data_IF_998769611200
#
_entry.id   IF_998769611200
#
_cell.length_a   1.000
_cell.length_b   1.000
_cell.length_c   1.000
_cell.angle_alpha   90.00
_cell.angle_beta   90.00
_cell.angle_gamma   90.00
#
_symmetry.space_group_name_H-M   'P 1'
#
loop_
_entity.id
_entity.type
_entity.pdbx_description
1 polymer ?
#
# COMPACT_ATOMS: atom_id res chain seq x y z
N UNK A 1 3.53 14.39 -10.04
CA UNK A 1 2.31 13.65 -10.67
C UNK A 1 1.38 15.22 -9.90
N UNK A 2 0.41 15.81 -10.76
CA UNK A 2 -1.21 16.48 -10.25
C UNK A 2 -2.31 15.21 -10.58
N UNK A 3 -2.49 15.08 -9.08
CA UNK A 3 -3.39 13.79 -8.78
C UNK A 3 -4.56 15.16 -8.90
N UNK A 4 -5.87 14.68 -9.55
CA UNK A 4 -7.05 15.09 -9.33
C UNK A 4 -7.44 14.75 -8.05
N UNK A 5 -8.24 15.93 -6.95
CA UNK A 5 -8.32 15.89 -5.81
C UNK A 5 -10.50 15.83 -5.76
N UNK A 6 -10.90 14.89 -5.68
CA UNK A 6 -12.50 15.09 -5.15
C UNK A 6 -12.89 14.13 -4.52
N UNK A 7 -14.11 14.59 -4.17
CA UNK A 7 -15.28 14.41 -2.91
C UNK A 7 -15.77 12.82 -3.30
N UNK A 8 -15.81 12.36 -4.59
CA UNK A 8 -16.98 11.51 -4.85
C UNK A 8 -15.79 10.33 -5.59
N UNK A 9 -16.95 8.94 -5.74
CA UNK A 9 -16.05 7.63 -5.59
C UNK A 9 -15.78 7.89 -7.26
N UNK A 10 -14.48 7.17 -7.66
CA UNK A 10 -14.25 7.06 -9.02
C UNK A 10 -14.02 8.13 -9.48
N UNK A 11 -13.13 9.29 -8.72
CA UNK A 11 -12.10 10.20 -9.21
C UNK A 11 -11.11 9.53 -9.92
N UNK A 12 -10.20 8.59 -9.34
CA UNK A 12 -9.39 7.92 -10.16
C UNK A 12 -9.75 6.88 -11.41
N UNK A 13 -9.54 6.90 -12.60
CA UNK A 13 -10.14 5.99 -13.11
C UNK A 13 -8.74 4.85 -13.65
N UNK A 14 -7.39 5.72 -13.78
CA UNK A 14 -6.65 4.39 -14.00
C UNK A 14 -5.48 4.88 -12.69
N UNK A 15 -5.08 3.92 -12.24
CA UNK A 15 -4.26 3.85 -11.13
C UNK A 15 -3.11 5.08 -11.56
N UNK A 16 -2.54 5.63 -10.66
CA UNK A 16 -1.36 6.36 -10.52
C UNK A 16 -0.58 5.98 -9.37
N UNK A 17 0.68 6.10 -10.13
CA UNK A 17 1.66 5.29 -9.57
C UNK A 17 2.74 6.45 -9.24
N UNK A 18 3.32 6.79 -7.98
CA UNK A 18 4.20 7.34 -7.48
C UNK A 18 5.58 6.98 -6.98
N UNK A 19 6.56 7.28 -7.24
CA UNK A 19 7.46 7.07 -6.63
C UNK A 19 7.82 7.84 -4.73
N UNK A 20 7.59 7.03 -3.76
CA UNK A 20 8.19 7.96 -2.37
C UNK A 20 9.64 6.97 -1.85
N UNK A 21 10.08 7.82 -0.74
CA UNK A 21 11.26 7.27 -0.38
C UNK A 21 11.08 6.68 0.59
N UNK A 22 11.45 5.51 1.34
CA UNK A 22 11.38 5.73 2.61
C UNK A 22 12.84 5.41 3.31
N UNK A 23 12.72 6.10 4.63
CA UNK A 23 14.58 5.80 5.40
C UNK A 23 14.29 4.93 5.90
N UNK A 24 15.47 3.54 5.51
CA UNK A 24 15.92 2.66 6.60
C UNK A 24 15.65 3.32 8.34
N UNK A 25 15.24 2.89 8.84
CA UNK A 25 15.41 2.56 10.70
C UNK A 25 16.66 2.68 11.31
N UNK A 26 17.88 1.84 10.58
CA UNK A 26 19.03 2.43 11.22
C UNK A 26 19.67 2.54 10.20
N UNK A 27 20.95 3.30 10.93
CA UNK A 27 21.98 3.92 10.34
C UNK A 27 23.01 3.14 9.08
N UNK A 28 23.45 3.89 8.19
CA UNK A 28 23.64 2.68 7.39
C UNK A 28 25.02 2.19 7.53
N UNK A 29 25.73 1.16 7.25
CA UNK A 29 27.37 0.75 7.99
C UNK A 29 28.47 1.63 6.67
N UNK A 30 27.62 2.36 6.13
CA UNK A 30 28.61 3.56 5.97
C UNK A 30 29.42 4.83 6.41
N UNK A 31 28.72 5.04 7.71
CA UNK A 31 28.78 5.48 8.54
C UNK A 31 30.05 5.60 9.56
N UNK A 32 30.15 4.29 9.52
CA UNK A 32 31.35 3.45 10.25
C UNK A 32 32.64 2.87 9.74
N UNK A 33 32.14 3.17 8.14
CA UNK A 33 33.25 2.96 7.30
C UNK A 33 34.14 4.25 6.55
N UNK A 34 33.02 5.32 6.66
CA UNK A 34 33.90 6.74 6.75
C UNK A 34 34.26 6.81 7.93
N UNK A 35 34.20 6.82 9.16
CA UNK A 35 34.85 7.24 10.31
C UNK A 35 36.01 6.86 10.22
N UNK A 36 36.26 5.45 9.84
CA UNK A 36 37.39 4.46 9.77
C UNK A 36 38.56 5.29 8.67
N UNK A 37 37.56 5.68 7.60
CA UNK A 37 38.27 6.37 6.44
C UNK A 37 39.14 7.35 6.44
N UNK A 38 38.76 8.50 7.69
CA UNK A 38 38.87 9.25 7.91
C UNK A 38 39.73 9.23 8.95
N UNK A 39 39.84 8.55 10.08
CA UNK A 39 41.03 8.21 11.05
C UNK A 39 42.00 7.84 10.41
N UNK A 40 41.96 6.71 9.40
CA UNK A 40 43.20 6.16 8.38
C UNK A 40 43.49 7.13 7.31
N UNK A 41 43.38 8.91 7.15
CA UNK A 41 43.97 9.71 6.22
C UNK A 41 43.62 8.98 5.11
N UNK A 42 42.55 8.45 4.93
CA UNK A 42 42.32 7.99 3.67
C UNK A 42 41.20 8.62 3.37
N UNK A 43 40.30 9.66 3.28
CA UNK A 43 39.20 10.15 3.07
C UNK A 43 39.84 11.62 3.92
N UNK A 44 39.47 12.49 3.19
CA UNK A 44 38.82 13.95 4.08
C UNK A 44 37.54 14.20 4.59
N UNK A 45 37.60 15.14 5.23
CA UNK A 45 36.22 15.61 5.75
C UNK A 45 35.43 15.99 4.66
N UNK A 46 33.87 15.83 5.10
CA UNK A 46 33.02 16.39 4.08
C UNK A 46 32.44 17.37 4.00
N UNK A 47 32.76 17.43 2.29
CA UNK A 47 32.33 18.99 1.92
C UNK A 47 31.25 19.59 2.74
N UNK A 48 30.72 21.24 2.78
CA UNK A 48 29.71 21.40 3.67
C UNK A 48 28.66 21.36 2.49
N UNK A 49 28.61 21.28 1.22
CA UNK A 49 28.12 21.55 0.04
C UNK A 49 27.88 20.16 -0.47
N UNK A 50 28.47 19.30 0.00
CA UNK A 50 27.92 17.32 -0.45
C UNK A 50 26.60 17.10 -0.13
N UNK A 51 25.83 16.96 -1.64
CA UNK A 51 24.64 16.63 -1.54
C UNK A 51 24.40 15.43 -0.44
N UNK A 52 25.06 14.20 -0.91
CA UNK A 52 25.15 13.35 0.50
C UNK A 52 25.06 13.50 1.86
N UNK A 53 25.42 14.17 1.88
CA UNK A 53 25.88 14.89 3.60
C UNK A 53 26.45 13.61 4.17
N UNK A 54 27.83 13.64 3.61
CA UNK A 54 29.30 12.60 3.81
C UNK A 54 28.65 11.00 3.33
N UNK A 55 27.53 10.94 3.33
CA UNK A 55 27.56 9.44 2.85
C UNK A 55 28.32 9.00 1.62
N UNK A 56 29.15 7.41 1.58
CA UNK A 56 30.00 7.51 0.86
C UNK A 56 29.58 5.56 0.28
N UNK A 57 28.72 5.21 0.44
CA UNK A 57 28.18 3.78 0.02
C UNK A 57 27.55 4.06 -1.88
N UNK A 58 27.45 3.01 -2.33
CA UNK A 58 26.53 2.92 -3.77
C UNK A 58 25.85 2.24 -3.95
N UNK A 59 24.51 2.74 -3.17
CA UNK A 59 23.44 1.19 -3.26
C UNK A 59 22.65 1.42 -4.55
N UNK A 60 22.50 0.20 -5.21
CA UNK A 60 22.06 -0.64 -6.26
C UNK A 60 20.87 0.18 -6.55
N UNK A 61 19.73 -0.04 -5.72
CA UNK A 61 18.15 0.74 -5.39
C UNK A 61 18.75 1.82 -4.59
N UNK A 62 17.42 3.00 -5.31
CA UNK A 62 17.60 4.31 -4.06
C UNK A 62 18.58 4.99 -3.73
N UNK A 63 19.48 5.29 -2.56
CA UNK A 63 20.11 6.49 -2.70
C UNK A 63 20.35 6.79 -1.28
N UNK A 64 21.56 7.02 -0.56
CA UNK A 64 22.04 7.19 0.89
C UNK A 64 22.43 8.27 0.98
N UNK A 65 21.58 9.16 2.14
CA UNK A 65 21.89 10.26 2.58
C UNK A 65 22.00 10.85 4.05
N UNK A 66 23.18 11.50 4.54
CA UNK A 66 23.14 11.78 6.13
C UNK A 66 23.20 10.35 6.91
N UNK A 67 24.45 9.36 5.98
CA UNK A 67 23.67 7.75 6.41
C UNK A 67 22.50 7.27 7.10
N UNK A 68 21.28 7.84 5.86
CA UNK A 68 20.35 7.35 6.10
C UNK A 68 20.58 6.19 4.85
N UNK A 69 19.66 5.37 4.72
CA UNK A 69 19.53 4.21 3.24
C UNK A 69 18.16 4.80 3.21
N UNK A 70 17.75 4.88 2.23
CA UNK A 70 16.43 5.87 0.87
C UNK A 70 16.03 4.77 0.21
N UNK A 71 15.10 3.99 0.36
CA UNK A 71 14.84 3.13 -0.42
C UNK A 71 13.23 3.37 -0.98
N UNK A 72 12.82 3.38 -2.42
CA UNK A 72 12.20 3.83 -3.02
C UNK A 72 10.91 2.62 -3.07
N UNK A 73 9.79 3.11 -2.50
CA UNK A 73 8.71 2.37 -2.98
C UNK A 73 7.43 3.19 -4.12
N UNK A 74 6.87 2.14 -4.37
CA UNK A 74 6.22 2.52 -5.36
C UNK A 74 4.87 2.88 -4.76
N UNK A 75 3.75 4.25 -5.09
CA UNK A 75 2.66 4.14 -4.34
C UNK A 75 1.63 4.17 -5.51
N UNK A 76 0.60 3.38 -5.20
CA UNK A 76 -0.13 3.32 -6.03
C UNK A 76 -1.36 3.72 -6.05
N UNK A 77 -1.96 4.89 -6.25
CA UNK A 77 -3.11 5.15 -5.68
C UNK A 77 -4.44 4.73 -6.53
N UNK A 78 -5.64 3.93 -6.07
CA UNK A 78 -6.02 3.20 -6.92
C UNK A 78 -7.58 3.97 -6.72
N UNK A 79 -8.49 3.54 -7.42
CA UNK A 79 -10.00 4.07 -7.88
C UNK A 79 -10.88 3.70 -6.01
N UNK A 80 -11.54 4.15 -5.79
CA UNK A 80 -12.16 3.99 -4.45
C UNK A 80 -12.86 2.95 -4.42
N UNK A 81 -13.08 2.82 -3.41
CA UNK A 81 -13.85 1.22 -3.38
C UNK A 81 -15.36 1.99 -2.59
N UNK A 82 -15.90 1.25 -3.19
CA UNK A 82 -17.27 1.20 -3.18
C UNK A 82 -18.28 -0.55 -2.88
N UNK A 83 -18.97 0.09 -1.25
CA UNK A 83 -20.13 -1.29 -1.06
C UNK A 83 -20.16 -2.43 -2.16
N UNK A 84 -20.05 -3.71 -2.64
CA UNK A 84 -20.30 -4.24 -3.44
C UNK A 84 -19.50 -4.63 -4.33
N UNK A 85 -18.41 -3.99 -4.12
CA UNK A 85 -17.26 -4.56 -5.59
C UNK A 85 -16.92 -5.85 -5.27
N UNK A 86 -16.97 -6.34 -4.12
CA UNK A 86 -16.77 -8.11 -4.62
C UNK A 86 -17.66 -8.55 -5.20
N UNK A 87 -18.92 -7.92 -5.33
CA UNK A 87 -20.48 -8.44 -6.15
C UNK A 87 -20.19 -8.23 -7.43
N UNK A 88 -18.93 -7.65 -8.01
CA UNK A 88 -18.98 -6.94 -9.38
C UNK A 88 -19.33 -5.31 -9.95
N UNK A 89 -19.88 -4.65 -7.96
CA UNK A 89 -20.25 -3.72 -8.87
C UNK A 89 -19.26 -2.24 -9.05
N UNK A 90 -19.35 -1.39 -9.48
CA UNK A 90 -18.62 -0.60 -10.04
C UNK A 90 -17.66 -0.94 -10.88
N UNK A 91 -15.85 -0.86 -10.33
CA UNK A 91 -15.11 -1.48 -10.73
C UNK A 91 -14.54 -2.67 -10.60
N UNK A 92 -15.24 -3.02 -9.59
CA UNK A 92 -15.16 -4.30 -8.48
C UNK A 92 -13.80 -5.63 -8.35
N UNK A 93 -13.96 -5.80 -9.20
CA UNK A 93 -13.08 -7.07 -9.90
C UNK A 93 -12.04 -6.47 -10.21
N UNK A 94 -12.03 -5.63 -11.20
CA UNK A 94 -10.32 -4.86 -11.64
C UNK A 94 -9.96 -4.45 -10.52
N UNK A 95 -10.44 -3.45 -9.46
CA UNK A 95 -10.03 -2.74 -8.71
C UNK A 95 -9.05 -4.08 -7.57
N UNK A 96 -9.83 -5.23 -7.29
CA UNK A 96 -9.60 -5.94 -5.94
C UNK A 96 -8.16 -6.91 -7.15
N UNK A 97 -8.38 -7.09 -7.91
CA UNK A 97 -7.35 -7.49 -9.17
C UNK A 97 -6.16 -6.86 -9.05
N UNK A 98 -6.03 -4.89 -9.37
CA UNK A 98 -5.05 -4.55 -9.02
C UNK A 98 -4.57 -4.66 -7.58
N UNK A 99 -5.00 -4.37 -6.59
CA UNK A 99 -4.61 -4.57 -5.27
C UNK A 99 -3.83 -5.81 -4.90
N UNK A 100 -4.07 -7.12 -5.76
CA UNK A 100 -3.00 -8.25 -5.65
C UNK A 100 -2.10 -8.29 -5.91
N UNK A 101 -1.35 -7.16 -6.46
CA UNK A 101 -0.34 -6.70 -6.87
C UNK A 101 0.24 -5.81 -6.29
N UNK A 102 -0.23 -5.89 -4.85
CA UNK A 102 0.46 -4.83 -3.93
C UNK A 102 1.25 -5.34 -2.67
N UNK A 103 2.38 -5.18 -2.09
CA UNK A 103 3.25 -5.92 -1.39
C UNK A 103 2.07 -5.23 0.32
N UNK A 104 1.66 -4.33 0.04
CA UNK A 104 0.79 -3.66 1.30
C UNK A 104 -0.09 -2.76 0.77
N UNK A 105 -1.35 -2.34 1.79
CA UNK A 105 -2.31 -1.73 1.76
C UNK A 105 -2.23 -0.20 3.26
N UNK A 106 -2.81 0.63 2.00
CA UNK A 106 -2.83 1.90 2.86
C UNK A 106 -3.89 2.53 3.20
N UNK A 107 -5.15 1.91 3.84
CA UNK A 107 -6.36 2.28 3.95
C UNK A 107 -6.47 3.94 4.57
N UNK A 108 -7.28 4.76 3.96
CA UNK A 108 -7.48 5.95 4.52
C UNK A 108 -8.89 5.75 4.83
N UNK A 109 -8.97 6.58 5.77
CA UNK A 109 -10.39 6.85 6.94
C UNK A 109 -10.29 8.17 6.94
N UNK A 110 -11.89 8.51 6.63
CA UNK A 110 -12.74 9.72 6.96
C UNK A 110 -12.90 9.81 8.80
N UNK A 111 -11.55 10.33 9.17
CA UNK A 111 -11.35 10.83 10.62
C UNK A 111 -12.28 11.99 11.59
N UNK A 112 -13.67 12.68 10.49
CA UNK A 112 -14.12 13.28 10.61
C UNK A 112 -15.51 12.82 10.63
N UNK A 113 -15.53 11.84 10.28
CA UNK A 113 -16.74 11.05 9.79
C UNK A 113 -18.37 11.99 9.33
N UNK A 114 -17.40 12.70 8.49
CA UNK A 114 -18.64 13.08 7.10
C UNK A 114 -19.26 13.02 5.97
N UNK A 115 -18.61 11.84 5.87
CA UNK A 115 -18.64 10.96 4.57
C UNK A 115 -19.51 9.58 5.08
N UNK A 116 -20.40 9.18 4.47
CA UNK A 116 -20.35 7.44 4.79
C UNK A 116 -19.36 6.49 3.75
N UNK A 117 -19.66 5.39 3.72
CA UNK A 117 -18.72 4.40 3.43
C UNK A 117 -19.14 4.38 1.85
N UNK A 118 -20.00 5.19 1.05
CA UNK A 118 -19.81 5.55 -0.31
C UNK A 118 -19.16 7.56 -0.78
N UNK A 119 -18.76 7.63 0.39
CA UNK A 119 -18.35 8.92 0.19
C UNK A 119 -19.16 10.30 0.17
N UNK A 120 -20.58 10.00 0.12
CA UNK A 120 -21.47 10.81 0.40
C UNK A 120 -21.32 11.38 1.36
N UNK A 121 -21.55 13.01 1.77
CA UNK A 121 -21.51 13.88 2.50
C UNK A 121 -22.54 13.75 3.83
N UNK A 122 -22.39 13.19 4.72
CA UNK A 122 -23.27 13.23 5.89
C UNK A 122 -23.90 14.30 7.32
N UNK A 123 -24.51 14.28 7.60
CA UNK A 123 -24.31 15.48 8.72
C UNK A 123 -23.51 15.30 9.71
N UNK A 124 -22.24 15.86 10.08
CA UNK A 124 -21.52 15.29 11.24
C UNK A 124 -21.88 14.86 12.40
N UNK A 125 -21.71 13.62 12.94
CA UNK A 125 -21.95 12.92 14.05
C UNK A 125 -22.06 13.72 15.69
N UNK A 126 -22.83 13.53 15.61
CA UNK A 126 -23.91 14.75 16.90
C UNK A 126 -23.01 14.21 18.41
N UNK A 127 -22.26 13.02 18.43
CA UNK A 127 -21.64 12.20 19.19
C UNK A 127 -20.86 11.30 19.25
N UNK A 128 -19.71 11.44 20.00
CA UNK A 128 -18.56 10.48 19.50
C UNK A 128 -18.44 9.01 19.77
N UNK A 129 -19.91 8.51 19.93
CA UNK A 129 -20.36 7.21 19.72
C UNK A 129 -20.89 6.93 18.22
N UNK A 130 -21.57 7.92 17.91
CA UNK A 130 -22.13 8.16 16.78
C UNK A 130 -20.82 7.77 15.24
N UNK A 131 -19.41 8.81 15.50
CA UNK A 131 -18.35 9.14 15.22
C UNK A 131 -17.67 7.89 14.97
N UNK A 132 -17.31 6.97 15.98
CA UNK A 132 -16.60 5.71 16.42
C UNK A 132 -17.15 4.73 15.49
N UNK A 133 -18.14 4.67 15.22
CA UNK A 133 -19.12 3.85 14.75
C UNK A 133 -19.01 3.71 12.81
N UNK A 134 -19.25 5.26 12.70
CA UNK A 134 -18.77 5.38 11.20
C UNK A 134 -17.65 5.02 10.59
N UNK A 135 -16.72 5.37 11.97
CA UNK A 135 -14.82 5.05 11.22
C UNK A 135 -14.83 3.65 11.64
N UNK A 136 -15.28 2.92 12.11
CA UNK A 136 -15.21 1.55 12.65
C UNK A 136 -15.53 0.94 11.10
N UNK A 137 -16.83 1.21 10.82
CA UNK A 137 -17.34 0.47 9.55
C UNK A 137 -16.33 0.28 8.14
N UNK A 138 -15.62 1.72 8.34
CA UNK A 138 -14.78 2.16 7.29
C UNK A 138 -13.86 1.35 7.49
N UNK A 139 -12.95 0.98 8.95
CA UNK A 139 -12.37 -0.05 8.67
C UNK A 139 -12.07 -1.10 8.40
N UNK A 140 -13.02 -1.35 8.79
CA UNK A 140 -14.02 -2.81 8.60
C UNK A 140 -14.18 -3.14 6.78
N UNK A 141 -14.67 -2.06 6.73
CA UNK A 141 -15.16 -2.50 5.23
C UNK A 141 -14.23 -3.21 4.08
N UNK A 142 -13.02 -2.80 3.92
CA UNK A 142 -12.04 -3.03 3.24
C UNK A 142 -11.64 -4.60 3.44
N UNK A 143 -11.51 -5.58 4.62
CA UNK A 143 -11.29 -6.41 4.71
C UNK A 143 -12.68 -7.35 4.73
N UNK A 144 -13.58 -6.85 4.60
CA UNK A 144 -15.12 -7.38 4.17
C UNK A 144 -15.41 -7.48 2.76
N UNK A 145 -14.80 -6.69 2.05
CA UNK A 145 -14.81 -6.75 0.54
C UNK A 145 -13.69 -7.65 0.37
N UNK A 146 -12.68 -7.85 0.74
CA UNK A 146 -11.58 -8.60 0.25
C UNK A 146 -11.86 -10.19 0.94
N UNK A 147 -12.80 -10.03 1.99
CA UNK A 147 -13.16 -11.81 2.09
C UNK A 147 -13.77 -11.95 1.40
N UNK A 148 -15.05 -11.59 0.73
CA UNK A 148 -16.26 -11.43 0.02
C UNK A 148 -15.35 -11.92 -1.65
N UNK A 149 -14.69 -11.06 -1.58
CA UNK A 149 -13.97 -11.39 -3.20
C UNK A 149 -12.91 -12.66 -2.99
N UNK A 150 -11.97 -12.88 -1.96
CA UNK A 150 -11.73 -14.21 -2.70
C UNK A 150 -12.89 -15.47 -2.14
N UNK A 151 -13.59 -15.28 -1.53
CA UNK A 151 -15.03 -16.51 -1.32
C UNK A 151 -15.62 -16.74 -2.32
N UNK A 152 -15.96 -15.42 -3.15
CA UNK A 152 -16.39 -15.73 -4.60
C UNK A 152 -15.20 -16.30 -5.56
N UNK A 153 -14.09 -15.82 -5.78
CA UNK A 153 -13.14 -16.47 -6.71
C UNK A 153 -13.34 -17.75 -6.19
N UNK A 154 -13.28 -18.65 -4.88
CA UNK A 154 -13.45 -19.56 -4.72
C UNK A 154 -14.71 -20.33 -4.92
N UNK A 155 -16.10 -20.10 -4.77
CA UNK A 155 -16.87 -20.64 -5.16
C UNK A 155 -17.17 -20.57 -6.72
N UNK A 156 -16.86 -19.65 -7.77
CA UNK A 156 -16.75 -19.98 -8.68
C UNK A 156 -15.56 -21.12 -9.66
N UNK A 157 -14.56 -20.97 -8.70
CA UNK A 157 -13.78 -22.20 -8.69
C UNK A 157 -13.77 -23.45 -8.49
N UNK A 158 -14.81 -23.61 -7.27
CA UNK A 158 -15.17 -24.96 -6.50
C UNK A 158 -15.47 -25.90 -7.01
N UNK A 159 -16.37 -25.92 -8.12
CA UNK A 159 -16.28 -27.60 -9.09
C UNK A 159 -15.34 -27.89 -9.93
N UNK A 160 -14.18 -26.82 -9.76
CA UNK A 160 -12.62 -27.40 -10.85
C UNK A 160 -12.14 -28.22 -9.72
N UNK A 161 -11.76 -27.21 -8.76
CA UNK A 161 -10.85 -27.56 -7.90
C UNK A 161 -11.53 -29.32 -6.98
N UNK A 162 -12.44 -29.54 -6.55
CA UNK A 162 -13.32 -30.56 -6.75
C UNK A 162 -12.83 -31.81 -7.58
N UNK A 163 -13.20 -31.65 -8.39
CA UNK A 163 -12.39 -32.69 -9.82
C UNK A 163 -11.16 -32.90 -9.99
N UNK A 164 -10.34 -31.78 -9.52
CA UNK A 164 -9.09 -31.64 -9.59
C UNK A 164 -8.55 -32.81 -8.34
N UNK A 165 -9.13 -32.13 -6.80
CA UNK A 165 -8.87 -32.77 -6.01
C UNK A 165 -9.21 -34.71 -6.44
N UNK A 166 -10.70 -35.15 -6.90
CA UNK A 166 -10.69 -36.50 -7.42
C UNK A 166 -9.91 -36.99 -8.11
N UNK A 167 -9.28 -36.29 -9.18
CA UNK A 167 -8.57 -37.16 -10.36
C UNK A 167 -6.87 -37.16 -9.52
N UNK A 168 -6.29 -36.09 -9.07
CA UNK A 168 -4.89 -35.89 -8.75
C UNK A 168 -4.50 -36.37 -7.34
N UNK A 169 -5.47 -36.50 -6.46
CA UNK A 169 -5.97 -35.95 -4.71
C UNK A 169 -4.95 -35.25 -4.34
N UNK A 170 -4.29 -34.72 -3.01
CA UNK A 170 -3.94 -33.72 -2.50
C UNK A 170 -2.85 -32.96 -3.52
N UNK A 171 -2.23 -33.47 -4.19
CA UNK A 171 -1.89 -32.50 -5.16
C UNK A 171 -2.45 -31.62 -6.40
N UNK A 172 -3.39 -32.11 -6.52
CA UNK A 172 -4.39 -30.91 -7.13
C UNK A 172 -5.09 -29.83 -6.14
N UNK A 173 -4.70 -29.93 -4.96
CA UNK A 173 -4.96 -28.69 -4.34
C UNK A 173 -4.04 -27.44 -4.77
N UNK A 174 -2.53 -27.98 -4.61
CA UNK A 174 -1.24 -26.98 -4.64
C UNK A 174 -1.51 -26.46 -6.07
N UNK A 175 -2.01 -27.42 -7.01
CA UNK A 175 -1.81 -26.82 -8.52
C UNK A 175 -3.04 -25.98 -8.63
N UNK A 176 -4.35 -26.15 -8.01
CA UNK A 176 -5.29 -24.91 -8.32
C UNK A 176 -4.98 -23.28 -7.97
#
# INVERSE_FOLDING_TARGET
AKVDIANYPFCTIEPNVGVAFIAARLDCPCKELRQKLEADGRLGPAEENDPRKGSICQPRTGTCIGFKRLVPCYLVDVAGLVPGASEGKGRGNAFLADLSNCDALIQVVDAAASTDIEGNPISPATDVNTASQSIQQEIDFLSLELDNWILGLLEDSWSRGVRRVQSEGERGILNF
#
